data_IF_676353532685
#
_entry.id   IF_676353532685
#
_cell.length_a   1.000
_cell.length_b   1.000
_cell.length_c   1.000
_cell.angle_alpha   90.00
_cell.angle_beta   90.00
_cell.angle_gamma   90.00
#
_symmetry.space_group_name_H-M   'P 1'
#
loop_
_entity.id
_entity.type
_entity.pdbx_description
1 polymer ?
#
# COMPACT_ATOMS: atom_id res chain seq x y z
N UNK A 1 -24.70 -7.21 19.98
CA UNK A 1 -23.48 -6.84 19.13
C UNK A 1 -22.67 -7.91 18.95
N UNK A 2 -23.52 -8.37 17.37
CA UNK A 2 -22.54 -9.57 16.48
C UNK A 2 -22.93 -9.23 15.22
N UNK A 3 -23.44 -8.15 14.63
CA UNK A 3 -23.27 -7.43 13.52
C UNK A 3 -22.04 -6.93 12.98
N UNK A 4 -21.55 -6.10 14.07
CA UNK A 4 -20.38 -5.11 13.42
C UNK A 4 -19.27 -5.77 13.55
N UNK A 5 -18.72 -6.57 14.03
CA UNK A 5 -17.46 -7.23 14.29
C UNK A 5 -17.40 -7.89 12.99
N UNK A 6 -18.58 -8.73 12.24
CA UNK A 6 -18.46 -9.32 10.85
C UNK A 6 -18.04 -8.43 9.63
N UNK A 7 -18.51 -7.28 9.64
CA UNK A 7 -18.39 -6.31 8.91
C UNK A 7 -16.81 -5.50 8.85
N UNK A 8 -16.29 -5.34 9.66
CA UNK A 8 -14.88 -5.03 9.94
C UNK A 8 -13.78 -6.17 9.39
N UNK A 9 -14.27 -7.34 10.19
CA UNK A 9 -13.67 -8.76 9.38
C UNK A 9 -13.44 -8.34 7.65
N UNK A 10 -14.99 -8.65 7.22
CA UNK A 10 -15.43 -8.43 5.87
C UNK A 10 -14.58 -7.39 5.31
N UNK A 11 -14.29 -5.98 5.44
CA UNK A 11 -13.73 -4.83 5.22
C UNK A 11 -12.32 -5.37 5.19
N UNK A 12 -11.52 -6.39 5.86
CA UNK A 12 -10.43 -6.46 6.19
C UNK A 12 -10.51 -7.42 4.66
N UNK A 13 -11.00 -8.33 4.44
CA UNK A 13 -10.89 -9.26 3.41
C UNK A 13 -10.94 -9.01 2.03
N UNK A 14 -12.07 -7.35 2.18
CA UNK A 14 -11.86 -6.90 0.43
C UNK A 14 -10.64 -6.10 0.22
N UNK A 15 -9.38 -5.57 1.15
CA UNK A 15 -8.20 -5.72 0.65
C UNK A 15 -7.82 -6.80 0.27
N UNK A 16 -8.09 -7.98 0.43
CA UNK A 16 -6.80 -8.88 0.51
C UNK A 16 -7.06 -9.93 -1.07
N UNK A 17 -7.86 -9.04 -2.26
CA UNK A 17 -7.84 -9.42 -3.13
C UNK A 17 -7.28 -8.73 -4.96
N UNK A 18 -6.68 -7.84 -4.11
CA UNK A 18 -5.40 -7.01 -4.94
C UNK A 18 -4.23 -7.85 -5.35
N UNK A 19 -4.37 -8.27 -6.46
CA UNK A 19 -2.88 -8.98 -6.96
C UNK A 19 -2.18 -7.98 -7.46
N UNK A 20 -0.62 -7.84 -6.91
CA UNK A 20 -0.01 -6.68 -7.18
C UNK A 20 1.33 -7.62 -7.94
N UNK A 21 1.60 -6.48 -8.75
CA UNK A 21 3.11 -6.54 -9.81
C UNK A 21 4.21 -5.84 -9.62
N UNK A 22 5.04 -5.91 -9.27
CA UNK A 22 6.17 -5.39 -9.53
C UNK A 22 7.00 -5.38 -10.70
N UNK A 23 7.42 -4.43 -11.44
CA UNK A 23 8.67 -4.54 -13.00
C UNK A 23 9.29 -3.37 -12.29
N UNK A 24 10.58 -3.21 -13.01
CA UNK A 24 11.77 -2.38 -13.01
C UNK A 24 12.58 -2.43 -14.08
N UNK A 25 13.00 -1.58 -14.78
CA UNK A 25 14.15 -1.50 -15.40
C UNK A 25 15.44 -1.65 -15.02
N UNK A 26 16.16 -2.20 -16.15
CA UNK A 26 17.82 -2.10 -15.46
C UNK A 26 17.85 -0.41 -14.64
N UNK A 27 18.86 -0.18 -13.65
CA UNK A 27 19.92 1.06 -13.75
C UNK A 27 20.32 1.81 -14.87
N UNK A 28 20.01 2.42 -15.68
CA UNK A 28 21.00 3.15 -16.97
C UNK A 28 21.34 4.77 -16.18
N UNK A 29 22.00 5.26 -16.85
CA UNK A 29 22.62 7.08 -16.79
C UNK A 29 22.34 7.14 -15.14
N UNK A 30 22.51 6.83 -14.23
CA UNK A 30 21.67 7.47 -12.76
C UNK A 30 20.69 7.54 -12.73
N UNK A 31 19.99 6.66 -13.56
CA UNK A 31 18.32 6.57 -13.38
C UNK A 31 17.80 5.01 -12.96
N UNK A 32 16.61 4.39 -12.64
CA UNK A 32 15.97 3.57 -12.78
C UNK A 32 14.36 3.58 -12.58
N UNK A 33 13.71 3.20 -13.40
CA UNK A 33 11.97 3.06 -13.25
C UNK A 33 12.01 1.95 -12.99
N UNK A 34 10.54 1.73 -11.68
CA UNK A 34 9.92 0.75 -10.91
C UNK A 34 8.09 1.29 -11.51
N UNK A 35 7.37 -0.12 -11.94
CA UNK A 35 5.73 0.33 -11.90
C UNK A 35 5.40 -0.68 -11.08
N UNK A 36 4.60 -0.44 -10.12
CA UNK A 36 3.74 -1.89 -9.69
C UNK A 36 2.00 -1.41 -10.50
N UNK A 37 2.10 -2.69 -10.96
CA UNK A 37 0.57 -2.55 -11.21
C UNK A 37 -0.60 -3.83 -10.10
N UNK A 38 -1.16 -2.81 -10.37
CA UNK A 38 -2.36 -3.57 -8.89
C UNK A 38 -3.77 -3.85 -10.02
N UNK A 39 -4.21 -5.33 -9.52
CA UNK A 39 -5.14 -5.72 -10.50
C UNK A 39 -6.54 -6.77 -9.53
N UNK A 40 -7.39 -6.12 -9.76
CA UNK A 40 -8.69 -6.70 -8.68
C UNK A 40 -9.33 -7.32 -9.83
N UNK A 41 -9.61 -8.55 -9.36
CA UNK A 41 -10.66 -9.49 -10.29
C UNK A 41 -10.54 -9.65 -11.44
N UNK A 42 -8.79 -9.51 -12.12
CA UNK A 42 -8.36 -9.36 -13.09
C UNK A 42 -8.05 -8.17 -14.10
N UNK A 43 -8.45 -7.30 -13.37
CA UNK A 43 -8.63 -5.71 -14.12
C UNK A 43 -7.94 -4.90 -13.79
N UNK A 44 -7.50 -4.21 -14.43
CA UNK A 44 -6.37 -3.29 -13.77
C UNK A 44 -6.84 -2.16 -13.54
N UNK A 45 -6.77 -1.30 -11.80
CA UNK A 45 -7.31 -0.54 -11.14
C UNK A 45 -6.31 0.42 -11.17
N UNK A 46 -5.46 0.60 -11.18
CA UNK A 46 -4.50 1.96 -10.57
C UNK A 46 -2.64 1.25 -11.32
N UNK A 47 -1.61 2.14 -11.35
CA UNK A 47 -0.15 1.91 -11.24
C UNK A 47 0.37 2.89 -10.87
N UNK A 48 1.16 2.25 -9.99
CA UNK A 48 2.20 3.69 -9.47
C UNK A 48 3.85 3.23 -9.98
N UNK A 49 4.26 4.52 -10.65
CA UNK A 49 5.34 4.39 -11.57
C UNK A 49 6.29 5.21 -10.19
N UNK A 50 7.55 4.61 -10.28
CA UNK A 50 8.77 5.48 -9.42
C UNK A 50 9.63 5.50 -10.47
N UNK A 51 10.34 6.89 -10.68
CA UNK A 51 11.79 7.06 -10.87
C UNK A 51 12.29 7.14 -9.99
N UNK A 52 13.72 6.26 -9.99
CA UNK A 52 14.66 6.93 -8.60
C UNK A 52 15.74 7.19 -9.40
N UNK A 53 16.42 8.42 -9.19
CA UNK A 53 17.33 9.08 -9.49
C UNK A 53 18.78 9.13 -8.74
N UNK A 54 19.68 8.38 -9.05
CA UNK A 54 21.25 8.11 -8.37
C UNK A 54 22.64 9.41 -8.33
N UNK A 55 22.90 9.29 -7.30
CA UNK A 55 24.39 9.98 -6.79
C UNK A 55 25.28 9.43 -7.92
N UNK A 56 25.23 8.46 -8.19
CA UNK A 56 26.22 7.76 -8.98
C UNK A 56 26.18 6.30 -9.78
N UNK A 57 26.60 6.37 -11.15
CA UNK A 57 26.43 5.80 -11.97
C UNK A 57 26.81 4.25 -11.94
N UNK A 58 26.96 3.79 -10.67
CA UNK A 58 26.88 2.29 -10.14
C UNK A 58 25.30 2.01 -9.57
N UNK A 59 24.41 3.62 -9.48
CA UNK A 59 23.43 3.23 -9.06
C UNK A 59 22.75 2.63 -7.62
N UNK A 60 23.79 2.50 -6.59
CA UNK A 60 24.09 2.52 -4.89
C UNK A 60 23.57 3.42 -4.15
N UNK A 61 23.33 4.98 -4.50
CA UNK A 61 22.67 5.47 -3.70
C UNK A 61 21.31 6.55 -4.59
N UNK A 62 20.50 6.46 -3.97
CA UNK A 62 19.41 7.03 -4.36
C UNK A 62 19.29 8.22 -4.23
N UNK A 63 19.40 9.27 -4.66
CA UNK A 63 19.27 10.78 -4.28
C UNK A 63 18.02 11.19 -4.08
N UNK A 64 17.05 11.07 -5.05
CA UNK A 64 15.95 12.03 -5.40
C UNK A 64 15.06 10.48 -5.86
N UNK A 65 13.74 9.84 -5.64
CA UNK A 65 12.57 9.56 -5.90
C UNK A 65 11.35 9.74 -6.05
N UNK A 66 10.75 9.79 -7.32
CA UNK A 66 9.98 10.64 -8.09
C UNK A 66 8.67 9.68 -8.07
N UNK A 67 7.49 9.73 -7.86
CA UNK A 67 6.38 9.33 -7.57
C UNK A 67 5.28 9.35 -8.13
N UNK A 68 4.40 8.73 -8.95
CA UNK A 68 3.35 8.83 -9.88
C UNK A 68 2.61 7.72 -9.04
N UNK A 69 1.34 8.58 -8.85
CA UNK A 69 0.04 7.09 -8.51
C UNK A 69 -1.23 7.48 -9.86
N UNK A 70 -1.33 6.48 -10.09
CA UNK A 70 -2.27 6.76 -11.47
C UNK A 70 -3.39 5.77 -11.70
N UNK A 71 -4.61 6.32 -10.77
CA UNK A 71 -5.78 5.60 -11.26
C UNK A 71 -6.14 4.91 -12.64
N UNK A 72 -6.38 3.46 -12.81
CA UNK A 72 -7.03 3.32 -14.20
C UNK A 72 -8.36 3.13 -14.20
N UNK A 73 -8.98 3.65 -15.65
CA UNK A 73 -10.29 3.03 -15.71
C UNK A 73 -10.41 1.89 -17.24
N UNK A 74 -10.27 1.08 -16.78
CA UNK A 74 -10.06 -0.25 -17.83
C UNK A 74 -11.12 -0.51 -18.60
N UNK A 75 -11.84 -0.39 -19.56
CA UNK A 75 -12.25 -1.31 -20.24
C UNK A 75 -11.55 -2.89 -21.00
N UNK A 76 -12.17 -4.04 -20.60
CA UNK A 76 -11.36 -5.25 -21.32
C UNK A 76 -11.61 -4.85 -23.09
N UNK A 77 -10.47 -5.16 -23.97
CA UNK A 77 -10.98 -4.90 -25.24
C UNK A 77 -10.82 -6.53 -25.99
N UNK A 78 -10.16 -7.30 -25.30
CA UNK A 78 -10.51 -8.52 -25.42
C UNK A 78 -9.98 -9.84 -24.53
N UNK A 79 -9.84 -10.93 -24.50
CA UNK A 79 -9.45 -11.68 -23.03
C UNK A 79 -8.14 -11.12 -22.87
N UNK A 80 -8.30 -10.67 -21.38
CA UNK A 80 -6.60 -10.11 -20.77
C UNK A 80 -6.35 -8.86 -21.69
N UNK A 81 -7.31 -7.91 -22.53
CA UNK A 81 -6.34 -7.04 -23.31
C UNK A 81 -7.05 -6.10 -22.68
N UNK A 82 -6.67 -4.80 -22.41
CA UNK A 82 -7.44 -3.72 -21.33
C UNK A 82 -7.28 -2.30 -21.90
N UNK A 83 -7.52 -1.55 -22.42
CA UNK A 83 -7.41 -0.20 -23.08
C UNK A 83 -8.13 0.72 -21.67
N UNK A 84 -7.41 1.37 -21.24
CA UNK A 84 -7.52 2.11 -19.68
C UNK A 84 -6.89 3.40 -20.19
N UNK A 85 -7.98 4.51 -19.40
CA UNK A 85 -7.68 5.54 -19.47
C UNK A 85 -7.00 5.90 -17.96
N UNK A 86 -5.79 6.29 -17.83
CA UNK A 86 -4.51 6.52 -16.68
C UNK A 86 -5.06 8.03 -16.43
N UNK A 87 -4.89 8.58 -15.08
CA UNK A 87 -4.93 9.66 -14.82
C UNK A 87 -4.14 9.94 -13.68
N UNK A 88 -3.15 10.95 -14.20
CA UNK A 88 -2.77 11.18 -12.48
C UNK A 88 -3.20 11.42 -11.29
N UNK A 89 -3.50 11.03 -10.57
CA UNK A 89 -3.96 11.37 -9.19
C UNK A 89 -2.80 12.43 -8.35
N UNK A 90 -2.00 11.72 -8.27
CA UNK A 90 -0.61 12.63 -7.02
C UNK A 90 0.48 12.35 -7.67
N UNK A 91 1.57 13.35 -6.98
CA UNK A 91 2.87 12.84 -7.59
C UNK A 91 3.35 13.27 -6.29
N UNK A 92 4.50 12.44 -5.93
CA UNK A 92 5.60 12.81 -4.75
C UNK A 92 6.87 12.49 -4.91
N UNK A 93 7.20 13.50 -3.91
CA UNK A 93 9.04 13.88 -4.08
C UNK A 93 9.62 13.32 -2.65
N UNK A 94 10.41 11.95 -2.59
CA UNK A 94 11.28 11.74 -1.84
C UNK A 94 12.68 12.11 -1.91
N UNK A 95 13.32 13.51 -1.41
CA UNK A 95 14.57 13.77 -1.53
C UNK A 95 15.62 13.08 -0.47
N UNK A 96 17.04 11.90 -0.64
CA UNK A 96 17.63 11.66 0.25
C UNK A 96 19.24 11.98 0.16
N UNK A 97 19.47 12.63 -1.07
CA UNK A 97 20.40 13.36 -0.81
C UNK A 97 20.70 14.76 -0.03
N UNK A 98 21.54 14.92 1.05
CA UNK A 98 22.35 15.96 1.64
C UNK A 98 22.09 17.22 1.19
N UNK A 99 23.25 16.98 -0.21
CA UNK A 99 23.40 17.87 -0.13
C UNK A 99 23.05 18.71 -1.01
N UNK A 100 21.75 18.07 -1.88
CA UNK A 100 20.20 18.46 -2.23
C UNK A 100 19.82 19.13 -1.63
N UNK A 101 19.46 18.73 -0.21
CA UNK A 101 18.68 19.29 0.79
C UNK A 101 19.38 20.86 1.44
N UNK A 102 20.87 20.61 1.30
CA UNK A 102 21.56 21.68 2.31
C UNK A 102 21.65 22.74 1.13
N UNK A 103 21.67 22.30 -0.51
CA UNK A 103 22.21 23.32 -1.20
C UNK A 103 21.07 23.70 -2.05
N UNK A 104 20.37 23.02 -3.04
CA UNK A 104 19.23 23.64 -4.31
C UNK A 104 18.31 24.09 -3.02
N UNK A 105 17.66 22.82 -2.60
CA UNK A 105 16.42 22.68 -2.00
C UNK A 105 16.59 23.52 -0.06
N UNK A 106 17.64 23.91 0.40
CA UNK A 106 17.88 24.47 1.38
C UNK A 106 16.33 25.30 1.82
N UNK A 107 15.75 26.21 1.01
CA UNK A 107 14.77 26.64 1.65
C UNK A 107 13.39 25.68 2.07
N UNK A 108 13.51 25.11 1.43
CA UNK A 108 12.23 23.25 1.61
C UNK A 108 12.88 22.43 2.15
N UNK A 109 13.68 22.06 2.51
CA UNK A 109 14.41 20.96 3.08
C UNK A 109 13.45 20.51 4.32
N UNK A 110 12.60 21.42 5.43
CA UNK A 110 12.08 21.18 6.55
C UNK A 110 10.89 19.92 6.16
N UNK A 111 10.28 20.11 4.31
CA UNK A 111 9.21 19.39 4.04
C UNK A 111 10.26 17.76 4.06
N UNK A 112 11.38 17.66 3.79
CA UNK A 112 11.88 15.89 3.55
C UNK A 112 12.72 15.76 4.59
N UNK A 113 11.62 15.32 5.11
CA UNK A 113 12.04 13.98 6.77
C UNK A 113 12.27 12.73 6.28
N UNK A 114 13.36 12.46 5.19
CA UNK A 114 13.07 11.05 5.09
C UNK A 114 12.03 10.58 4.52
N UNK A 115 10.83 11.36 4.01
CA UNK A 115 9.65 10.69 3.74
C UNK A 115 9.38 11.53 2.06
N UNK A 116 8.27 10.80 1.75
CA UNK A 116 7.97 11.37 0.30
C UNK A 116 6.68 12.77 0.88
N UNK A 117 6.59 13.56 0.01
CA UNK A 117 6.44 15.18 -0.02
C UNK A 117 5.16 14.97 -0.91
N UNK A 118 3.83 15.27 -0.87
CA UNK A 118 2.92 15.36 -1.91
C UNK A 118 3.25 16.83 -2.43
N UNK A 119 3.50 16.68 -3.97
CA UNK A 119 3.48 18.37 -4.30
C UNK A 119 2.29 18.85 -4.64
N UNK A 120 1.15 18.40 -4.28
CA UNK A 120 -0.03 19.19 -4.51
C UNK A 120 -0.51 19.63 -3.19
N UNK A 121 0.17 19.69 -2.16
CA UNK A 121 0.08 20.12 -0.44
C UNK A 121 0.85 20.99 -0.35
N UNK A 122 2.16 21.33 -1.17
CA UNK A 122 3.19 21.94 -0.98
C UNK A 122 3.49 22.55 -2.09
N UNK A 123 4.28 23.74 -1.60
CA UNK A 123 5.50 24.68 -2.55
C UNK A 123 6.43 24.40 -1.99
N UNK A 124 7.72 24.65 -2.83
CA UNK A 124 9.19 24.33 -2.48
C UNK A 124 9.38 26.21 -3.64
N UNK A 125 9.52 27.05 -2.78
CA UNK A 125 10.02 28.02 -3.64
C UNK A 125 11.49 28.34 -3.14
N UNK A 126 12.30 28.30 -4.32
CA UNK A 126 13.84 28.56 -4.25
C UNK A 126 14.07 29.54 -5.45
N UNK A 127 14.23 30.97 -4.72
CA UNK A 127 15.06 32.29 -5.70
C UNK A 127 13.57 33.13 -6.38
N UNK A 128 12.53 32.76 -5.78
CA UNK A 128 11.00 33.06 -6.49
C UNK A 128 10.55 32.11 -7.43
N UNK A 129 10.67 31.07 -7.40
CA UNK A 129 10.24 30.00 -8.23
C UNK A 129 10.21 28.46 -7.55
N UNK A 130 8.92 27.95 -7.76
CA UNK A 130 8.25 26.77 -7.30
C UNK A 130 8.97 25.99 -8.06
N UNK A 131 9.85 25.00 -7.13
CA UNK A 131 10.72 23.82 -8.02
C UNK A 131 9.90 22.28 -7.69
N UNK A 132 8.26 22.75 -7.43
CA UNK A 132 7.23 21.46 -7.67
C UNK A 132 6.62 21.64 -9.34
N UNK A 133 6.50 22.82 -9.60
CA UNK A 133 5.47 23.74 -10.18
C UNK A 133 5.38 22.37 -11.65
N UNK A 134 6.16 21.99 -11.85
CA UNK A 134 6.08 21.31 -13.08
C UNK A 134 5.84 19.84 -12.39
N UNK A 135 5.78 19.33 -12.29
CA UNK A 135 5.44 18.43 -11.22
C UNK A 135 3.75 18.48 -10.83
N UNK A 136 3.24 19.78 -10.38
CA UNK A 136 1.90 19.75 -9.97
C UNK A 136 0.95 19.86 -11.74
N UNK A 137 1.53 20.36 -12.55
CA UNK A 137 1.45 20.17 -14.04
C UNK A 137 0.70 18.52 -14.36
N UNK A 138 1.35 17.75 -13.96
CA UNK A 138 0.79 16.65 -14.50
C UNK A 138 -0.20 15.90 -13.61
N UNK A 139 -0.64 16.76 -12.45
CA UNK A 139 -1.58 16.56 -11.78
C UNK A 139 -3.04 16.43 -12.50
N UNK A 140 -3.99 15.13 -12.67
CA UNK A 140 -4.89 15.09 -13.70
C UNK A 140 -4.88 14.96 -15.01
N UNK A 141 -3.60 15.18 -15.83
CA UNK A 141 -3.39 14.50 -17.14
C UNK A 141 -4.06 13.08 -17.13
N UNK A 142 -4.29 12.84 -18.04
CA UNK A 142 -5.08 11.68 -18.55
C UNK A 142 -4.24 11.15 -19.92
N UNK A 143 -3.70 9.39 -19.82
CA UNK A 143 -3.49 9.15 -20.81
C UNK A 143 -3.70 7.93 -21.27
N UNK A 144 -3.75 7.23 -22.38
CA UNK A 144 -4.68 6.20 -22.85
C UNK A 144 -3.56 5.16 -22.80
N UNK A 145 -3.75 4.26 -22.60
CA UNK A 145 -2.95 3.10 -22.15
C UNK A 145 -3.41 1.82 -22.55
N UNK A 146 -2.63 0.45 -23.49
CA UNK A 146 -3.29 -0.57 -23.35
C UNK A 146 -2.54 -1.37 -22.39
N UNK A 147 -3.04 -2.30 -21.73
CA UNK A 147 -2.80 -3.60 -20.46
C UNK A 147 -3.04 -4.58 -21.21
N UNK A 148 -1.58 -6.03 -21.94
CA UNK A 148 -1.94 -6.75 -21.30
C UNK A 148 -1.62 -7.85 -20.70
N UNK A 149 -2.73 -8.56 -20.09
CA UNK A 149 -2.14 -9.51 -18.64
C UNK A 149 -1.84 -11.23 -19.10
N UNK A 150 -1.18 -11.92 -19.17
CA UNK A 150 -0.59 -13.34 -19.69
C UNK A 150 -1.71 -14.41 -19.02
N UNK A 151 -1.24 -15.51 -18.94
CA UNK A 151 -2.61 -16.68 -18.50
C UNK A 151 -3.05 -16.51 -17.06
N UNK A 152 -1.66 -16.24 -16.11
CA UNK A 152 -1.91 -15.96 -15.18
C UNK A 152 -2.18 -14.54 -14.05
N UNK A 153 -2.77 -14.01 -15.30
CA UNK A 153 -3.13 -12.24 -14.82
C UNK A 153 -2.25 -11.71 -14.43
N UNK A 154 -0.50 -11.71 -14.89
CA UNK A 154 0.48 -11.26 -14.41
C UNK A 154 0.77 -9.95 -15.81
N UNK A 155 0.98 -8.87 -15.82
CA UNK A 155 0.98 -7.65 -16.54
C UNK A 155 2.45 -8.21 -17.70
N UNK A 156 1.92 -8.19 -18.72
CA UNK A 156 3.08 -8.17 -20.10
C UNK A 156 3.80 -6.72 -20.74
N UNK A 157 4.96 -7.26 -19.96
CA UNK A 157 5.74 -5.61 -20.70
C UNK A 157 7.00 -6.47 -21.38
N UNK A 158 7.53 -5.41 -22.28
CA UNK A 158 8.85 -6.48 -23.21
C UNK A 158 10.24 -5.79 -22.28
N UNK A 159 9.43 -4.56 -22.09
CA UNK A 159 10.88 -3.55 -21.74
C UNK A 159 11.79 -3.65 -20.56
N UNK A 160 10.45 -4.04 -19.39
CA UNK A 160 10.67 -4.67 -18.01
C UNK A 160 10.87 -5.88 -17.65
N UNK A 161 11.86 -5.93 -16.64
CA UNK A 161 12.25 -7.14 -15.68
C UNK A 161 10.83 -7.65 -14.92
N UNK A 162 10.20 -8.59 -14.49
CA UNK A 162 8.83 -9.00 -13.70
C UNK A 162 10.27 -9.14 -12.26
N UNK A 163 9.52 -8.39 -11.35
CA UNK A 163 9.81 -8.66 -9.76
C UNK A 163 9.12 -10.44 -9.82
N UNK A 164 9.54 -10.69 -9.21
CA UNK A 164 8.79 -12.61 -8.48
C UNK A 164 7.92 -12.07 -7.80
N UNK A 165 6.59 -11.75 -8.07
CA UNK A 165 5.20 -11.82 -7.66
C UNK A 165 4.84 -10.75 -6.27
N UNK A 166 5.81 -9.63 -6.11
CA UNK A 166 5.58 -9.23 -4.62
C UNK A 166 5.90 -7.74 -4.90
N UNK A 167 4.72 -7.66 -4.47
CA UNK A 167 5.01 -5.36 -4.59
C UNK A 167 5.81 -4.94 -3.10
N UNK A 168 6.77 -4.53 -4.09
CA UNK A 168 7.87 -4.24 -2.77
C UNK A 168 7.40 -2.76 -2.30
N UNK A 169 6.71 -2.70 -1.12
CA UNK A 169 6.27 -1.70 -0.56
C UNK A 169 8.30 -0.62 -0.38
N UNK A 170 8.34 -0.30 -1.48
CA UNK A 170 9.30 1.02 -0.94
C UNK A 170 9.00 2.46 -1.23
N UNK A 171 7.54 2.61 -1.30
CA UNK A 171 6.82 3.69 -0.72
C UNK A 171 6.59 3.62 0.46
N UNK A 172 7.02 4.57 1.22
CA UNK A 172 7.04 4.97 2.77
C UNK A 172 6.05 6.45 2.16
N UNK A 173 5.63 6.44 1.40
CA UNK A 173 4.66 7.71 1.31
C UNK A 173 4.12 8.07 2.37
N UNK A 174 3.25 7.36 3.47
CA UNK A 174 3.13 7.61 4.84
C UNK A 174 3.95 6.56 5.60
N UNK A 175 5.27 6.32 5.82
CA UNK A 175 5.99 5.55 7.00
C UNK A 175 4.85 5.21 8.02
N UNK A 176 3.43 5.52 8.36
CA UNK A 176 3.17 5.58 9.48
C UNK A 176 1.51 4.30 9.24
N UNK A 177 1.61 4.23 7.75
CA UNK A 177 -0.04 3.41 7.40
C UNK A 177 0.61 1.97 7.35
N UNK A 178 1.38 1.68 7.20
CA UNK A 178 1.26 -0.14 7.13
C UNK A 178 1.64 -0.57 8.42
N UNK A 179 2.79 0.45 9.09
CA UNK A 179 2.79 0.03 10.64
C UNK A 179 1.57 0.32 11.80
N UNK A 180 1.08 0.82 11.09
CA UNK A 180 -0.64 1.55 12.30
C UNK A 180 -1.50 -0.37 11.74
N UNK A 181 -1.94 -0.31 9.96
CA UNK A 181 -2.11 -0.90 10.41
C UNK A 181 -2.09 -2.14 10.80
N UNK A 182 -0.93 -2.86 10.75
CA UNK A 182 0.00 -4.32 10.92
C UNK A 182 -0.05 -3.88 12.56
N UNK A 183 -0.03 -3.15 13.05
CA UNK A 183 -0.29 -2.99 14.50
C UNK A 183 -1.35 -3.01 15.11
N UNK A 184 -2.43 -2.58 14.77
CA UNK A 184 -4.00 -2.21 14.85
C UNK A 184 -4.34 -3.78 14.65
N UNK A 185 -4.17 -4.37 13.63
CA UNK A 185 -4.82 -5.98 13.06
C UNK A 185 -3.96 -6.60 14.17
N UNK A 186 -2.89 -6.58 14.60
CA UNK A 186 -2.71 -7.56 15.43
C UNK A 186 -3.25 -7.44 17.05
N UNK A 187 -3.19 -6.06 17.16
CA UNK A 187 -3.78 -5.53 18.30
C UNK A 187 -4.82 -6.21 18.65
N UNK A 188 -6.16 -6.49 17.58
CA UNK A 188 -7.20 -6.46 17.70
C UNK A 188 -7.23 -8.09 17.55
N UNK A 189 -6.66 -8.78 16.70
CA UNK A 189 -6.20 -10.42 17.01
C UNK A 189 -5.56 -10.81 18.10
N UNK A 190 -5.00 -10.54 18.71
CA UNK A 190 -4.94 -10.34 20.10
C UNK A 190 -6.23 -10.41 21.14
N UNK A 191 -6.56 -9.62 21.13
CA UNK A 191 -8.03 -9.14 22.05
C UNK A 191 -8.99 -9.97 21.54
N UNK A 192 -9.34 -10.54 20.57
CA UNK A 192 -10.13 -11.77 19.83
C UNK A 192 -10.04 -12.88 20.56
N UNK A 193 -8.95 -13.17 20.63
CA UNK A 193 -8.23 -14.32 21.44
C UNK A 193 -8.36 -14.37 22.60
N UNK A 194 -8.29 -13.19 23.24
CA UNK A 194 -8.54 -13.02 24.54
C UNK A 194 -9.94 -12.85 25.09
N UNK A 195 -10.81 -12.89 24.57
CA UNK A 195 -12.27 -12.74 24.40
C UNK A 195 -12.47 -14.18 24.48
N UNK A 196 -12.53 -15.09 23.21
CA UNK A 196 -12.65 -16.03 22.79
C UNK A 196 -12.35 -17.27 24.45
N UNK A 197 -11.05 -16.92 24.74
CA UNK A 197 -10.72 -17.70 26.19
C UNK A 197 -10.93 -17.43 26.91
N UNK A 198 -11.32 -16.14 27.42
CA UNK A 198 -12.55 -15.74 29.01
C UNK A 198 -13.97 -16.19 28.44
N UNK A 199 -14.52 -16.33 27.10
CA UNK A 199 -15.49 -16.66 27.08
C UNK A 199 -15.83 -18.51 27.41
N UNK A 200 -14.46 -19.19 26.81
CA UNK A 200 -14.96 -20.56 27.40
C UNK A 200 -14.68 -20.92 28.73
N UNK A 201 -13.86 -19.71 29.43
CA UNK A 201 -13.22 -19.92 30.95
C UNK A 201 -14.83 -19.88 31.59
N UNK A 202 -15.49 -18.59 30.95
CA UNK A 202 -16.73 -18.41 32.16
C UNK A 202 -18.10 -19.74 31.26
N UNK A 203 -17.84 -20.07 30.54
CA UNK A 203 -18.50 -21.31 30.33
C UNK A 203 -18.12 -22.48 30.84
N UNK A 204 -17.40 -22.91 30.64
CA UNK A 204 -16.74 -23.77 31.73
C UNK A 204 -16.89 -23.72 32.79
N UNK A 205 -16.53 -22.76 33.77
CA UNK A 205 -17.13 -22.83 34.94
C UNK A 205 -19.02 -22.03 35.74
N UNK A 206 -19.32 -21.70 34.45
CA UNK A 206 -20.83 -22.14 34.81
C UNK A 206 -21.50 -23.30 34.82
N UNK A 207 -21.11 -24.42 33.69
CA UNK A 207 -20.97 -25.77 33.54
C UNK A 207 -20.67 -26.68 34.37
N UNK A 208 -19.75 -26.32 35.54
CA UNK A 208 -19.49 -27.14 36.74
C UNK A 208 -19.68 -26.31 37.87
N UNK A 209 -20.50 -25.40 38.16
CA UNK A 209 -21.21 -24.55 38.92
C UNK A 209 -22.63 -25.58 38.89
N UNK A 210 -23.02 -25.57 37.49
CA UNK A 210 -24.83 -26.67 37.44
C UNK A 210 -24.64 -27.48 37.97
N UNK A 211 -23.26 -28.70 37.35
CA UNK A 211 -23.54 -30.10 37.81
C UNK A 211 -23.52 -29.96 38.97
N UNK A 212 -22.56 -29.45 40.10
CA UNK A 212 -22.38 -29.46 41.18
C UNK A 212 -23.96 -29.06 42.26
N UNK A 213 -24.28 -28.24 41.49
CA UNK A 213 -25.97 -27.71 41.95
C UNK A 213 -26.84 -29.22 41.70
N UNK A 214 -26.67 -29.89 40.42
CA UNK A 214 -27.78 -31.01 40.24
C UNK A 214 -27.40 -32.27 40.77
N UNK A 215 -26.19 -32.61 41.20
CA UNK A 215 -25.39 -33.44 42.55
C UNK A 215 -26.01 -32.90 43.80
N UNK A 216 -26.02 -31.86 44.09
CA UNK A 216 -26.22 -31.62 45.92
C UNK A 216 -27.90 -31.79 45.76
N UNK A 217 -28.58 -31.60 44.38
CA UNK A 217 -30.06 -31.78 44.45
C UNK A 217 -30.51 -33.26 44.44
N UNK A 218 -29.67 -33.93 43.94
CA UNK A 218 -30.28 -35.22 44.09
C UNK A 218 -29.51 -36.13 45.13
N UNK A 219 -28.82 -35.73 46.05
CA UNK A 219 -28.71 -36.15 47.17
C UNK A 219 -29.08 -35.54 48.68
N UNK A 220 -29.97 -33.98 47.87
CA UNK A 220 -30.81 -34.13 48.99
C UNK A 220 -32.12 -34.71 48.90
N UNK A 221 -32.58 -34.86 48.14
CA UNK A 221 -33.48 -35.38 47.29
C UNK A 221 -33.77 -37.18 47.82
N UNK A 222 -32.52 -37.26 47.89
CA UNK A 222 -32.21 -38.81 48.43
C UNK A 222 -31.75 -39.29 49.66
N UNK A 223 -32.39 -38.33 50.91
CA UNK A 223 -32.38 -38.27 52.50
C UNK A 223 -33.96 -37.94 52.67
#
# INVERSE_FOLDING_TARGET
MKAVSLFFLLSLLSVAYCKCYGMYTECSSKADLSMQQHIKNGIPQHQDYVINNYSDEACKSISVSLLWHQPLECKEAEPRVFNCNSTVESVWVKVLDKEILQGILAPCAYLFKDKYVDVAKHDCIVNGEDQFKDFKQYIGKKEYVTIKLNDKGAPLHKDWLPVNGKCEWRYEIDGLWSSIVITLTVIIGVLLIAVIVFTIMVLKRRNESRQKLEQNLVTASNV
#
